data_IF_406582876517
#
_entry.id   IF_406582876517
#
_cell.length_a   1.000
_cell.length_b   1.000
_cell.length_c   1.000
_cell.angle_alpha   90.00
_cell.angle_beta   90.00
_cell.angle_gamma   90.00
#
_symmetry.space_group_name_H-M   'P 1'
#
loop_
_entity.id
_entity.type
_entity.pdbx_description
1 polymer ?
#
# COMPACT_ATOMS: atom_id res chain seq x y z
N UNK A 1 30.15 0.04 62.23
CA UNK A 1 29.45 1.10 60.82
C UNK A 1 29.98 0.67 59.67
N UNK A 2 30.98 -0.67 59.63
CA UNK A 2 30.68 -1.17 57.95
C UNK A 2 29.84 -2.25 57.38
N UNK A 3 29.67 -2.82 57.95
CA UNK A 3 28.36 -4.24 58.05
C UNK A 3 26.38 -3.00 57.32
N UNK A 4 26.87 -1.96 57.81
CA UNK A 4 25.46 -1.79 57.74
C UNK A 4 25.71 -0.57 56.14
N UNK A 5 26.43 0.11 56.10
CA UNK A 5 27.18 0.15 54.69
C UNK A 5 27.25 -0.83 53.85
N UNK A 6 28.04 -1.79 54.02
CA UNK A 6 27.80 -3.05 52.95
C UNK A 6 26.38 -3.79 52.77
N UNK A 7 25.22 -3.60 53.40
CA UNK A 7 24.05 -3.48 52.98
C UNK A 7 23.70 -2.74 52.48
N UNK A 8 23.95 -1.81 52.62
CA UNK A 8 23.23 -0.29 51.88
C UNK A 8 23.35 -0.39 50.28
N UNK A 9 25.26 -1.08 49.89
CA UNK A 9 26.15 -0.87 48.42
C UNK A 9 25.19 -2.34 48.42
N UNK A 10 25.00 -3.59 48.78
CA UNK A 10 24.44 -4.81 48.14
C UNK A 10 22.96 -4.51 47.97
N UNK A 11 22.39 -3.65 48.34
CA UNK A 11 20.77 -3.21 47.71
C UNK A 11 20.85 -2.24 47.28
N UNK A 12 21.38 -1.35 46.86
CA UNK A 12 21.78 -0.43 45.43
C UNK A 12 22.06 -1.26 44.18
N UNK A 13 23.19 -2.00 44.95
CA UNK A 13 23.73 -2.84 43.70
C UNK A 13 22.61 -3.76 42.95
N UNK A 14 22.11 -4.88 43.60
CA UNK A 14 20.71 -5.47 43.34
C UNK A 14 19.86 -4.42 42.37
N UNK A 15 19.47 -3.44 43.37
CA UNK A 15 18.39 -2.45 42.43
C UNK A 15 19.04 -2.17 40.73
N UNK A 16 20.00 -1.65 40.99
CA UNK A 16 20.26 -1.39 39.63
C UNK A 16 20.40 -2.15 38.71
N UNK A 17 20.62 -3.42 38.76
CA UNK A 17 21.41 -4.96 37.90
C UNK A 17 19.75 -5.02 37.85
N UNK A 18 18.52 -5.33 38.62
CA UNK A 18 17.23 -5.16 38.77
C UNK A 18 16.43 -4.40 37.49
N UNK A 19 17.33 -2.89 37.79
CA UNK A 19 16.59 -1.79 36.98
C UNK A 19 17.29 -1.73 35.11
N UNK A 20 18.47 -2.50 34.87
CA UNK A 20 18.76 -2.71 33.81
C UNK A 20 18.37 -4.00 33.26
N UNK A 21 18.08 -4.95 34.23
CA UNK A 21 17.31 -5.99 33.56
C UNK A 21 15.54 -6.05 32.92
N UNK A 22 14.80 -4.86 33.79
CA UNK A 22 13.70 -3.90 33.24
C UNK A 22 13.96 -3.55 31.96
N UNK A 23 14.78 -2.66 32.18
CA UNK A 23 14.96 -1.73 30.95
C UNK A 23 15.65 -2.50 29.52
N UNK A 24 16.21 -3.29 29.58
CA UNK A 24 17.15 -4.90 28.71
C UNK A 24 15.74 -5.63 28.13
N UNK A 25 14.72 -5.92 28.93
CA UNK A 25 13.39 -6.42 28.63
C UNK A 25 12.26 -5.05 28.10
N UNK A 26 12.12 -4.34 28.56
CA UNK A 26 11.28 -3.06 27.80
C UNK A 26 11.73 -2.97 26.46
N UNK A 27 12.97 -2.53 26.29
CA UNK A 27 13.54 -2.42 24.80
C UNK A 27 13.28 -3.60 24.00
N UNK A 28 13.63 -4.54 24.63
CA UNK A 28 13.31 -6.16 23.76
C UNK A 28 11.60 -6.13 23.23
N UNK A 29 11.10 -6.05 24.25
CA UNK A 29 9.33 -5.74 24.31
C UNK A 29 9.14 -4.77 23.05
N UNK A 30 9.47 -3.71 22.94
CA UNK A 30 9.36 -2.71 22.47
C UNK A 30 10.02 -3.05 20.93
N UNK A 31 11.37 -3.46 20.65
CA UNK A 31 11.91 -4.04 19.59
C UNK A 31 11.03 -4.82 18.48
N UNK A 32 10.36 -6.21 19.19
CA UNK A 32 9.45 -7.05 18.70
C UNK A 32 8.33 -6.72 18.28
N UNK A 33 7.50 -5.60 19.11
CA UNK A 33 6.55 -4.78 18.72
C UNK A 33 6.72 -4.17 17.61
N UNK A 34 7.60 -3.63 17.21
CA UNK A 34 8.68 -2.48 15.95
C UNK A 34 8.21 -3.79 15.06
N UNK A 35 8.95 -4.39 15.16
CA UNK A 35 9.43 -5.43 13.90
C UNK A 35 8.11 -6.13 13.32
N UNK A 36 7.03 -6.39 14.43
CA UNK A 36 5.68 -7.32 14.17
C UNK A 36 4.91 -6.31 13.07
N UNK A 37 4.91 -4.90 14.04
CA UNK A 37 4.26 -3.65 13.30
C UNK A 37 5.33 -3.59 11.55
N UNK A 38 6.29 -3.63 11.43
CA UNK A 38 6.76 -3.94 10.01
C UNK A 38 6.37 -4.86 9.18
N UNK A 39 6.11 -6.31 9.81
CA UNK A 39 6.19 -7.41 8.93
C UNK A 39 4.55 -7.00 8.74
N UNK A 40 3.71 -6.37 9.25
CA UNK A 40 2.11 -6.32 8.67
C UNK A 40 1.91 -5.50 7.93
N UNK A 41 3.16 -4.90 7.53
CA UNK A 41 2.96 -3.58 6.53
C UNK A 41 3.35 -4.59 5.21
N UNK A 42 4.76 -5.35 5.32
CA UNK A 42 5.15 -6.25 4.13
C UNK A 42 4.31 -7.57 3.85
N UNK A 43 3.39 -7.68 4.54
CA UNK A 43 2.56 -8.38 4.14
C UNK A 43 2.15 -7.88 2.90
N UNK A 44 2.97 -8.59 1.32
CA UNK A 44 2.36 -8.93 0.37
C UNK A 44 1.23 -9.33 0.17
N UNK A 45 -0.02 -9.03 -0.31
CA UNK A 45 -1.77 -9.75 -0.26
C UNK A 45 -0.88 -11.23 -0.80
N UNK A 46 -1.08 -12.27 -0.15
CA UNK A 46 -1.26 -13.89 -0.70
C UNK A 46 -1.62 -13.02 -1.61
N UNK A 47 -1.57 -13.45 -3.03
CA UNK A 47 -1.82 -13.79 -4.39
C UNK A 47 -3.31 -13.73 -4.75
N UNK A 48 -3.71 -12.88 -4.74
CA UNK A 48 -5.18 -12.43 -5.21
C UNK A 48 -4.79 -12.50 -6.90
N UNK A 49 -5.54 -14.19 -7.02
CA UNK A 49 -5.24 -14.48 -8.22
C UNK A 49 -5.98 -13.62 -9.35
N UNK A 50 -5.94 -13.02 -10.36
CA UNK A 50 -6.75 -12.06 -11.11
C UNK A 50 -7.77 -13.13 -11.51
N UNK A 51 -7.90 -14.35 -11.80
CA UNK A 51 -8.88 -15.36 -12.47
C UNK A 51 -10.26 -15.31 -11.85
N UNK A 52 -10.56 -14.20 -10.50
CA UNK A 52 -11.79 -14.55 -10.29
C UNK A 52 -12.64 -12.93 -10.60
N UNK A 53 -11.61 -12.21 -10.80
CA UNK A 53 -12.73 -11.01 -11.66
C UNK A 53 -13.36 -11.28 -13.07
N UNK A 54 -14.45 -12.22 -13.00
CA UNK A 54 -15.26 -12.30 -14.11
C UNK A 54 -16.02 -10.77 -14.12
N UNK A 55 -14.89 -10.15 -14.71
CA UNK A 55 -15.33 -8.82 -15.47
C UNK A 55 -16.56 -8.81 -16.36
N UNK A 56 -17.61 -8.85 -15.73
CA UNK A 56 -18.85 -8.45 -16.36
C UNK A 56 -18.68 -6.55 -17.03
N UNK A 57 -17.63 -6.18 -16.78
CA UNK A 57 -17.29 -5.35 -18.28
C UNK A 57 -16.39 -5.84 -19.25
N UNK A 58 -16.23 -6.71 -19.41
CA UNK A 58 -15.56 -7.58 -20.62
C UNK A 58 -16.93 -7.86 -21.97
N UNK A 59 -17.72 -7.98 -21.27
CA UNK A 59 -18.67 -8.12 -22.05
C UNK A 59 -19.55 -7.00 -22.76
N UNK A 60 -19.62 -6.01 -21.95
CA UNK A 60 -19.78 -4.64 -22.54
C UNK A 60 -19.02 -3.85 -23.74
N UNK A 61 -19.07 -4.53 -25.48
CA UNK A 61 -18.26 -3.79 -26.37
C UNK A 61 -18.09 -2.36 -26.32
N UNK A 62 -16.70 -2.35 -26.25
CA UNK A 62 -16.60 -0.56 -25.86
C UNK A 62 -16.53 0.08 -26.88
N UNK A 63 -16.67 1.11 -28.15
CA UNK A 63 -16.24 1.86 -28.71
C UNK A 63 -14.92 2.74 -29.12
N UNK A 64 -14.22 1.85 -30.20
CA UNK A 64 -13.23 3.23 -30.39
C UNK A 64 -13.59 4.43 -31.13
N UNK A 65 -12.62 5.80 -30.65
CA UNK A 65 -13.06 6.83 -31.01
C UNK A 65 -12.66 7.04 -32.39
N UNK A 66 -13.14 7.65 -33.46
CA UNK A 66 -12.50 8.18 -34.67
C UNK A 66 -11.58 8.82 -34.83
N UNK A 67 -11.57 9.43 -34.19
CA UNK A 67 -10.20 10.71 -33.96
C UNK A 67 -9.60 10.63 -33.16
N UNK A 68 -9.39 10.04 -32.29
CA UNK A 68 -8.41 9.50 -31.52
C UNK A 68 -7.92 8.43 -30.86
N UNK A 69 -8.51 7.07 -31.44
CA UNK A 69 -8.86 5.91 -31.18
C UNK A 69 -8.72 5.06 -30.27
N UNK A 70 -9.13 6.13 -28.74
CA UNK A 70 -9.34 5.45 -27.57
C UNK A 70 -10.55 4.41 -27.29
N UNK A 71 -10.71 3.79 -26.77
CA UNK A 71 -11.66 3.10 -26.38
C UNK A 71 -12.36 3.71 -25.48
N UNK A 72 -14.22 4.10 -25.44
CA UNK A 72 -14.79 4.61 -24.39
C UNK A 72 -15.66 3.32 -23.90
N UNK A 73 -16.24 3.41 -22.76
CA UNK A 73 -17.78 2.62 -22.11
C UNK A 73 -18.68 3.14 -23.27
N UNK A 74 -19.42 2.15 -23.34
CA UNK A 74 -20.70 2.06 -24.32
C UNK A 74 -21.90 2.86 -24.15
N UNK A 75 -21.72 3.48 -22.60
CA UNK A 75 -22.61 4.66 -22.38
C UNK A 75 -22.32 6.32 -22.40
N UNK A 76 -20.76 6.17 -23.05
CA UNK A 76 -20.46 7.41 -22.98
C UNK A 76 -20.81 8.05 -24.36
N UNK A 77 -21.73 9.18 -24.65
CA UNK A 77 -21.89 9.67 -25.71
C UNK A 77 -20.56 10.18 -26.64
N UNK A 78 -19.91 10.78 -26.10
CA UNK A 78 -18.15 11.48 -25.86
C UNK A 78 -17.28 10.88 -25.19
N UNK A 79 -15.62 11.57 -26.66
CA UNK A 79 -14.98 10.58 -25.77
C UNK A 79 -14.08 11.10 -24.49
N UNK A 80 -13.91 9.91 -23.55
CA UNK A 80 -13.33 10.71 -22.66
C UNK A 80 -12.13 11.52 -22.59
N UNK A 81 -11.34 10.91 -23.54
CA UNK A 81 -10.11 11.54 -24.11
C UNK A 81 -10.05 13.25 -24.94
N UNK A 82 -10.82 13.14 -25.97
CA UNK A 82 -10.72 14.00 -26.80
C UNK A 82 -12.04 14.82 -27.08
N UNK A 83 -13.20 14.36 -26.14
CA UNK A 83 -14.23 15.05 -26.16
C UNK A 83 -15.43 14.87 -27.02
N UNK A 84 -14.76 14.17 -28.41
CA UNK A 84 -15.67 14.08 -29.59
C UNK A 84 -17.04 13.50 -29.10
N UNK A 85 -17.79 13.69 -30.33
CA UNK A 85 -19.23 12.79 -30.30
C UNK A 85 -19.14 11.40 -31.16
N UNK A 86 -19.12 10.44 -30.22
CA UNK A 86 -19.50 9.28 -30.85
C UNK A 86 -20.18 8.75 -32.18
N UNK A 87 -19.35 7.95 -33.34
CA UNK A 87 -19.60 8.38 -34.40
C UNK A 87 -18.86 9.01 -35.24
N UNK A 88 -18.44 10.19 -34.78
CA UNK A 88 -17.33 11.24 -35.86
C UNK A 88 -16.11 10.55 -36.08
N UNK A 89 -15.75 10.67 -36.99
CA UNK A 89 -14.66 10.13 -37.41
C UNK A 89 -13.48 11.71 -37.59
N UNK A 90 -12.21 11.03 -37.85
CA UNK A 90 -11.80 12.24 -38.28
C UNK A 90 -11.36 12.57 -40.19
N UNK A 91 -11.96 13.87 -40.08
CA UNK A 91 -11.84 14.44 -41.54
C UNK A 91 -10.70 14.34 -41.91
N UNK A 92 -10.27 13.46 -42.81
CA UNK A 92 -9.01 13.26 -43.39
C UNK A 92 -8.98 14.64 -44.57
N UNK A 93 -9.29 15.46 -44.60
CA UNK A 93 -9.41 16.17 -45.29
C UNK A 93 -8.55 16.11 -46.35
N UNK A 94 -8.55 15.31 -47.84
CA UNK A 94 -8.26 14.99 -49.02
C UNK A 94 -7.51 16.72 -49.33
N UNK A 95 -6.32 16.95 -49.04
CA UNK A 95 -5.55 17.46 -50.04
C UNK A 95 -5.42 16.89 -51.22
N UNK A 96 -5.81 17.23 -51.78
CA UNK A 96 -6.04 17.12 -53.36
C UNK A 96 -4.82 18.21 -53.73
N UNK A 97 -3.49 17.32 -54.00
CA UNK A 97 -2.05 17.87 -54.79
C UNK A 97 -2.81 17.46 -56.44
#
# INVERSE_FOLDING_TARGET
>A
MTAGLAVLVALSVLLFVGAIVMLLFFCRRIQVQRERESLVFIQEPADVYREELNDSFMEQALWRCGVCKFLNHPERKLCDLCQTLRGAERDVAYCKI
#
